data_IF_968068834850
#
_entry.id   IF_968068834850
#
_cell.length_a   1.000
_cell.length_b   1.000
_cell.length_c   1.000
_cell.angle_alpha   90.00
_cell.angle_beta   90.00
_cell.angle_gamma   90.00
#
_symmetry.space_group_name_H-M   'P 1'
#
loop_
_entity.id
_entity.type
_entity.pdbx_description
1 polymer ?
#
# COMPACT_ATOMS: atom_id res chain seq x y z
N UNK A 1 -24.53 12.68 17.96
CA UNK A 1 -24.88 12.06 17.30
C UNK A 1 -23.48 10.83 16.65
N UNK A 2 -24.08 9.68 16.42
CA UNK A 2 -22.61 9.31 15.35
C UNK A 2 -22.92 10.02 14.25
N UNK A 3 -21.39 9.57 13.70
CA UNK A 3 -20.94 10.72 12.46
C UNK A 3 -21.84 9.95 11.01
N UNK A 4 -21.92 8.97 11.14
CA UNK A 4 -22.77 8.39 9.72
C UNK A 4 -23.80 9.01 9.77
N UNK A 5 -24.98 9.17 10.37
CA UNK A 5 -25.91 9.72 10.93
C UNK A 5 -26.05 11.09 10.99
N UNK A 6 -25.19 12.12 11.32
CA UNK A 6 -25.28 13.53 11.23
C UNK A 6 -25.01 13.61 9.44
N UNK A 7 -24.05 13.09 8.61
CA UNK A 7 -23.59 13.03 7.26
C UNK A 7 -25.01 12.22 6.94
N UNK A 8 -25.69 11.26 7.14
CA UNK A 8 -26.74 11.23 6.17
C UNK A 8 -28.28 12.42 6.38
N UNK A 9 -28.41 12.45 7.80
CA UNK A 9 -29.03 14.23 7.18
C UNK A 9 -28.67 15.25 6.61
N UNK A 10 -27.00 15.47 6.75
CA UNK A 10 -26.79 16.79 5.77
C UNK A 10 -26.75 16.62 4.94
N UNK A 11 -26.52 15.09 3.94
CA UNK A 11 -26.79 14.80 2.79
C UNK A 11 -28.05 15.14 1.98
N UNK A 12 -28.97 14.72 2.94
CA UNK A 12 -30.51 14.31 2.37
C UNK A 12 -31.15 16.08 2.62
N UNK A 13 -30.57 16.68 3.24
CA UNK A 13 -31.15 18.49 3.38
C UNK A 13 -30.40 18.85 1.97
N UNK A 14 -28.97 18.64 1.76
CA UNK A 14 -28.07 18.95 0.34
C UNK A 14 -29.26 18.93 -0.46
N UNK A 15 -29.71 17.57 -0.63
CA UNK A 15 -30.44 17.46 -1.63
C UNK A 15 -31.77 18.03 -2.14
N UNK A 16 -32.46 17.93 -0.52
CA UNK A 16 -33.89 19.38 -0.48
C UNK A 16 -33.38 20.36 -0.94
N UNK A 17 -32.08 21.04 -0.74
CA UNK A 17 -31.61 22.29 -0.99
C UNK A 17 -31.70 22.29 -2.90
N UNK A 18 -31.58 21.56 -2.99
CA UNK A 18 -30.88 21.34 -4.91
C UNK A 18 -29.68 21.41 -5.13
N UNK A 19 -28.36 20.93 -4.21
CA UNK A 19 -27.25 20.64 -4.05
C UNK A 19 -27.36 19.01 -4.03
N UNK A 20 -27.16 18.71 -5.31
CA UNK A 20 -27.00 16.67 -5.35
C UNK A 20 -25.67 16.80 -5.55
N UNK A 21 -24.72 17.44 -6.22
CA UNK A 21 -23.76 17.17 -6.06
C UNK A 21 -22.26 17.19 -4.86
N UNK A 22 -22.83 18.19 -4.21
CA UNK A 22 -22.10 18.00 -2.40
C UNK A 22 -23.00 17.27 -1.96
N UNK A 23 -24.06 17.02 -2.32
CA UNK A 23 -24.76 15.70 -1.57
C UNK A 23 -24.36 14.30 -1.30
N UNK A 24 -24.09 14.24 -2.83
CA UNK A 24 -22.94 12.97 -3.61
C UNK A 24 -21.26 13.06 -2.84
N UNK A 25 -21.08 13.88 -3.03
CA UNK A 25 -19.38 14.14 -2.77
C UNK A 25 -19.61 14.09 -1.04
N UNK A 26 -20.40 14.32 -0.50
CA UNK A 26 -20.48 13.95 0.95
C UNK A 26 -21.13 12.88 1.49
N UNK A 27 -21.81 12.15 0.50
CA UNK A 27 -22.35 11.07 1.09
C UNK A 27 -21.26 9.31 0.34
N UNK A 28 -19.93 9.95 -0.64
CA UNK A 28 -19.09 9.07 -0.32
C UNK A 28 -18.16 8.96 0.90
N UNK A 29 -18.51 10.00 2.12
CA UNK A 29 -17.66 9.54 3.27
C UNK A 29 -18.53 8.55 4.17
N UNK A 30 -20.09 8.10 3.70
CA UNK A 30 -20.51 7.35 4.94
C UNK A 30 -20.54 5.78 4.12
N UNK A 31 -19.80 5.17 3.13
CA UNK A 31 -19.70 4.32 3.26
C UNK A 31 -17.93 4.21 3.09
N UNK A 32 -16.97 5.01 2.83
CA UNK A 32 -15.69 5.00 2.96
C UNK A 32 -15.11 4.17 4.21
N UNK A 33 -13.74 4.14 4.38
CA UNK A 33 -13.12 4.53 5.80
C UNK A 33 -13.17 4.99 6.10
N UNK A 34 -13.32 5.45 7.75
CA UNK A 34 -14.00 6.53 8.44
C UNK A 34 -12.92 7.65 8.32
N UNK A 35 -11.18 7.55 7.77
CA UNK A 35 -10.52 8.97 7.62
C UNK A 35 -10.99 9.27 5.88
N UNK A 36 -11.88 8.80 4.82
CA UNK A 36 -12.39 9.16 3.80
C UNK A 36 -13.25 10.51 4.36
N UNK A 37 -13.41 11.44 5.40
CA UNK A 37 -14.41 12.51 5.67
C UNK A 37 -13.41 13.41 6.11
N UNK A 38 -12.01 13.14 6.42
CA UNK A 38 -11.41 13.60 7.62
C UNK A 38 -9.98 13.99 6.13
N UNK A 39 -9.98 14.89 5.40
CA UNK A 39 -9.00 15.30 4.94
C UNK A 39 -9.29 14.91 3.26
N UNK A 40 -10.16 14.06 2.65
CA UNK A 40 -10.91 13.45 1.61
C UNK A 40 -11.48 14.77 1.05
N UNK A 41 -12.31 14.58 -0.36
CA UNK A 41 -13.24 15.05 -0.96
C UNK A 41 -14.27 15.68 -0.17
N UNK A 42 -14.66 14.75 0.43
CA UNK A 42 -16.09 15.04 1.58
C UNK A 42 -15.96 15.96 2.73
N UNK A 43 -14.82 15.96 3.42
CA UNK A 43 -13.99 16.97 4.30
C UNK A 43 -13.94 18.65 3.73
N UNK A 44 -12.68 18.67 2.56
CA UNK A 44 -12.97 19.60 1.60
C UNK A 44 -14.45 20.43 1.13
N UNK A 45 -15.52 19.68 0.96
CA UNK A 45 -16.99 20.04 0.51
C UNK A 45 -17.30 20.73 1.64
N UNK A 46 -17.28 20.27 3.04
CA UNK A 46 -17.82 20.38 5.07
C UNK A 46 -16.77 21.99 4.89
N UNK A 47 -15.55 22.13 4.34
CA UNK A 47 -14.89 23.06 4.82
C UNK A 47 -15.29 24.53 3.81
N UNK A 48 -15.72 23.75 2.56
CA UNK A 48 -15.85 24.89 1.70
C UNK A 48 -17.45 25.65 1.87
N UNK A 49 -18.46 24.55 2.34
CA UNK A 49 -19.29 25.01 3.22
C UNK A 49 -19.43 25.60 4.28
N UNK A 50 -18.66 25.78 5.21
CA UNK A 50 -18.90 26.21 6.48
C UNK A 50 -18.05 27.41 6.12
N UNK A 51 -17.04 27.57 5.41
CA UNK A 51 -16.36 28.84 5.42
C UNK A 51 -17.46 29.91 4.37
N UNK A 52 -18.41 29.36 3.89
CA UNK A 52 -19.63 30.76 3.52
C UNK A 52 -20.51 30.57 4.06
N UNK A 53 -21.21 29.64 5.15
CA UNK A 53 -22.19 30.06 6.15
C UNK A 53 -21.76 30.20 6.88
N UNK A 54 -20.33 30.38 7.56
CA UNK A 54 -19.62 31.32 8.63
C UNK A 54 -19.74 30.54 9.90
N UNK A 55 -19.88 29.05 9.80
CA UNK A 55 -20.10 28.17 10.89
C UNK A 55 -18.43 27.59 11.03
N UNK A 56 -18.05 26.98 12.32
CA UNK A 56 -16.89 26.27 12.32
C UNK A 56 -16.83 24.91 10.90
N UNK A 57 -15.96 24.57 10.68
CA UNK A 57 -16.08 23.38 9.57
C UNK A 57 -16.18 21.84 10.02
N UNK A 58 -16.80 21.64 11.40
CA UNK A 58 -17.56 20.33 11.96
C UNK A 58 -18.93 20.06 10.90
N UNK A 59 -18.94 18.74 11.07
CA UNK A 59 -20.42 18.43 10.12
C UNK A 59 -21.57 18.72 11.24
N UNK A 60 -21.30 18.32 12.60
CA UNK A 60 -23.00 19.31 13.41
C UNK A 60 -22.99 20.93 12.71
N UNK A 61 -21.89 21.49 13.27
CA UNK A 61 -21.83 22.77 13.00
C UNK A 61 -22.68 23.22 11.15
N UNK A 62 -22.10 22.56 10.45
CA UNK A 62 -22.31 22.89 9.07
C UNK A 62 -23.66 22.41 8.62
N UNK A 63 -24.58 21.07 9.51
CA UNK A 63 -25.37 20.57 9.32
C UNK A 63 -26.62 21.48 10.37
N UNK A 64 -26.23 21.76 10.98
CA UNK A 64 -26.89 23.09 11.95
C UNK A 64 -27.24 23.88 11.01
N UNK A 65 -26.34 24.42 10.33
CA UNK A 65 -26.74 26.06 9.55
C UNK A 65 -27.65 25.55 8.41
N UNK A 66 -27.71 24.32 7.76
CA UNK A 66 -28.06 24.43 6.52
C UNK A 66 -29.57 24.53 6.47
N UNK A 67 -29.93 24.00 7.67
CA UNK A 67 -31.50 24.07 8.29
C UNK A 67 -32.07 25.43 8.26
N UNK A 68 -30.83 26.08 8.07
CA UNK A 68 -31.38 27.97 8.12
C UNK A 68 -32.03 27.98 6.81
N UNK A 69 -33.22 28.69 6.05
CA UNK A 69 -33.81 29.33 5.45
C UNK A 69 -32.55 29.96 4.36
N UNK A 70 -32.11 31.18 4.93
CA UNK A 70 -30.73 31.49 4.39
C UNK A 70 -29.39 30.43 3.96
N UNK A 71 -29.70 29.36 4.07
CA UNK A 71 -28.65 28.93 3.78
C UNK A 71 -28.83 28.46 2.38
N UNK A 72 -29.69 28.39 2.09
CA UNK A 72 -30.49 27.67 0.55
C UNK A 72 -29.61 28.31 -0.80
N UNK A 73 -29.37 29.94 -0.59
CA UNK A 73 -28.71 30.43 -2.13
C UNK A 73 -27.26 30.17 -1.72
N UNK A 74 -26.96 30.01 -0.35
CA UNK A 74 -25.53 29.62 0.08
C UNK A 74 -24.91 28.42 -0.50
N UNK A 75 -25.88 27.24 -0.26
CA UNK A 75 -25.44 26.19 -0.44
C UNK A 75 -25.45 26.30 -2.32
N UNK A 76 -26.44 26.64 -2.78
CA UNK A 76 -26.68 26.69 -4.60
C UNK A 76 -25.52 27.15 -4.84
N UNK A 77 -25.18 27.81 -4.34
CA UNK A 77 -23.24 28.95 -4.98
C UNK A 77 -21.96 28.11 -4.52
N UNK A 78 -21.80 27.29 -3.41
CA UNK A 78 -20.90 26.10 -2.82
C UNK A 78 -20.83 25.11 -4.18
N UNK A 79 -22.17 24.95 -4.51
CA UNK A 79 -22.46 23.35 -5.41
C UNK A 79 -21.89 23.93 -6.61
N UNK A 80 -21.83 25.03 -7.31
CA UNK A 80 -21.55 25.67 -8.56
C UNK A 80 -19.91 25.30 -8.65
N UNK A 81 -19.28 25.49 -7.31
CA UNK A 81 -17.84 25.16 -7.53
C UNK A 81 -17.38 23.36 -6.84
N UNK A 82 -18.38 22.78 -7.03
CA UNK A 82 -18.19 21.16 -6.45
C UNK A 82 -17.37 20.84 -7.73
N UNK A 83 -17.97 20.97 -9.59
CA UNK A 83 -16.42 20.11 -9.97
C UNK A 83 -15.50 20.82 -10.11
N UNK A 84 -15.19 21.87 -10.06
CA UNK A 84 -13.94 22.05 -9.78
C UNK A 84 -13.06 21.45 -8.67
N UNK A 85 -13.54 21.73 -7.46
CA UNK A 85 -13.31 21.03 -6.33
C UNK A 85 -12.99 19.41 -6.49
N UNK A 86 -13.55 18.79 -7.04
CA UNK A 86 -13.51 17.23 -7.25
C UNK A 86 -12.28 17.72 -8.32
N UNK A 87 -12.02 18.38 -9.35
CA UNK A 87 -10.80 18.14 -10.81
C UNK A 87 -9.87 18.26 -9.56
N UNK A 88 -10.03 19.47 -8.67
CA UNK A 88 -8.70 19.69 -7.81
C UNK A 88 -8.29 18.57 -7.04
N UNK A 89 -9.02 17.82 -5.99
CA UNK A 89 -9.23 16.68 -5.29
C UNK A 89 -8.15 15.74 -6.45
N UNK A 90 -9.14 15.37 -7.29
CA UNK A 90 -8.65 14.26 -8.55
C UNK A 90 -6.98 14.67 -8.80
N UNK A 91 -6.33 15.70 -8.80
CA UNK A 91 -5.13 16.45 -9.71
C UNK A 91 -4.18 16.04 -8.30
N UNK A 92 -4.69 16.50 -6.99
CA UNK A 92 -3.84 16.32 -5.88
C UNK A 92 -3.32 14.55 -5.25
N UNK A 93 -4.64 13.91 -5.57
CA UNK A 93 -4.88 12.37 -5.32
C UNK A 93 -4.01 11.30 -6.40
N UNK A 94 -4.18 12.20 -7.78
CA UNK A 94 -2.89 11.59 -8.56
C UNK A 94 -1.59 11.96 -8.14
N UNK A 95 -1.12 13.36 -7.73
CA UNK A 95 0.27 13.35 -7.43
C UNK A 95 0.77 12.73 -6.02
N UNK A 96 -0.11 12.23 -5.15
CA UNK A 96 0.09 11.19 -3.98
C UNK A 96 0.53 9.90 -4.51
N UNK A 97 -0.28 9.74 -5.40
CA UNK A 97 -0.30 8.61 -5.88
C UNK A 97 1.00 8.24 -6.58
N UNK A 98 1.23 9.40 -7.75
CA UNK A 98 2.57 9.14 -8.65
C UNK A 98 3.99 9.21 -7.68
N UNK A 99 3.72 9.94 -6.72
CA UNK A 99 4.76 9.67 -5.56
C UNK A 99 5.20 8.71 -4.90
N UNK A 100 3.79 8.44 -4.44
CA UNK A 100 4.39 6.71 -4.11
C UNK A 100 4.57 5.46 -5.25
N UNK A 101 4.19 5.86 -6.17
CA UNK A 101 4.44 5.03 -7.79
C UNK A 101 5.75 5.34 -7.74
N UNK A 102 6.67 6.34 -8.02
CA UNK A 102 8.30 6.75 -7.91
C UNK A 102 8.73 6.31 -6.99
N UNK A 103 8.29 6.17 -5.48
CA UNK A 103 9.09 5.29 -4.42
C UNK A 103 9.22 4.23 -4.51
N UNK A 104 7.97 3.17 -4.98
CA UNK A 104 7.75 2.29 -4.97
C UNK A 104 8.39 1.18 -6.41
N UNK A 105 9.15 2.38 -7.24
CA UNK A 105 9.55 1.98 -8.18
C UNK A 105 11.21 2.10 -8.68
N UNK A 106 11.82 3.55 -7.45
CA UNK A 106 13.17 3.04 -6.92
C UNK A 106 13.27 1.99 -5.80
N UNK A 107 12.27 1.80 -5.21
CA UNK A 107 12.61 0.34 -4.39
C UNK A 107 12.55 -0.75 -4.59
N UNK A 108 11.60 -0.65 -5.65
CA UNK A 108 11.53 -2.36 -6.76
C UNK A 108 13.14 -2.31 -7.76
N UNK A 109 13.12 -1.47 -8.22
CA UNK A 109 14.59 -1.37 -9.04
C UNK A 109 16.00 -1.51 -8.15
N UNK A 110 16.00 -1.26 -6.81
CA UNK A 110 16.81 -1.41 -5.92
C UNK A 110 17.03 -2.80 -5.51
N UNK A 111 15.71 -2.80 -4.98
CA UNK A 111 15.59 -4.50 -4.68
C UNK A 111 15.63 -5.32 -5.42
N UNK A 112 15.62 -5.50 -6.79
CA UNK A 112 15.76 -5.94 -8.11
C UNK A 112 17.51 -6.48 -8.53
N UNK A 113 18.05 -5.02 -8.14
CA UNK A 113 19.08 -5.10 -8.34
C UNK A 113 20.06 -6.11 -6.90
N UNK A 114 19.57 -5.91 -5.98
CA UNK A 114 20.16 -6.88 -4.90
C UNK A 114 19.57 -8.09 -4.45
N UNK A 115 18.30 -8.33 -5.14
CA UNK A 115 17.72 -9.54 -5.56
C UNK A 115 18.84 -10.60 -6.31
N UNK A 116 19.06 -9.63 -7.53
CA UNK A 116 20.11 -10.54 -8.06
C UNK A 116 21.80 -10.63 -7.73
N UNK A 117 22.10 -9.89 -7.34
CA UNK A 117 23.53 -9.41 -6.49
C UNK A 117 23.30 -11.09 -5.57
N UNK A 118 22.47 -10.95 -4.84
CA UNK A 118 22.43 -12.47 -3.75
C UNK A 118 22.77 -13.46 -4.55
N UNK A 119 22.10 -13.99 -5.94
CA UNK A 119 21.53 -14.92 -6.68
C UNK A 119 23.24 -15.29 -7.33
N UNK A 120 24.00 -13.92 -7.93
CA UNK A 120 25.15 -14.05 -8.32
C UNK A 120 26.17 -14.48 -7.82
N UNK A 121 26.30 -14.55 -6.19
CA UNK A 121 26.83 -14.65 -4.93
C UNK A 121 26.60 -16.08 -4.70
N UNK A 122 25.43 -16.69 -4.54
CA UNK A 122 25.46 -18.08 -4.78
C UNK A 122 25.84 -19.19 -5.75
N UNK A 123 25.24 -18.54 -6.73
CA UNK A 123 26.04 -19.14 -7.95
C UNK A 123 27.78 -19.70 -8.13
N UNK A 124 28.11 -18.19 -7.68
CA UNK A 124 29.52 -18.44 -7.74
C UNK A 124 30.13 -18.99 -6.65
N UNK A 125 29.29 -19.18 -5.44
CA UNK A 125 29.95 -20.27 -4.31
C UNK A 125 30.00 -21.53 -4.91
N UNK A 126 28.80 -21.72 -5.37
CA UNK A 126 28.81 -23.14 -5.87
C UNK A 126 29.60 -23.42 -7.15
N UNK A 127 30.12 -22.57 -8.13
CA UNK A 127 31.35 -22.59 -8.90
C UNK A 127 32.42 -22.62 -8.62
N UNK A 128 32.85 -21.76 -6.92
CA UNK A 128 33.89 -22.37 -6.20
C UNK A 128 33.97 -23.97 -5.66
N UNK A 129 32.78 -23.96 -4.98
CA UNK A 129 33.05 -25.40 -4.65
C UNK A 129 33.11 -26.74 -5.58
N UNK A 130 32.35 -26.43 -6.51
CA UNK A 130 32.92 -27.28 -7.83
C UNK A 130 33.92 -27.54 -8.51
N UNK A 131 34.94 -26.00 -8.67
CA UNK A 131 35.89 -25.82 -8.91
C UNK A 131 37.02 -26.73 -8.02
N UNK A 132 37.17 -26.35 -6.83
CA UNK A 132 37.74 -27.03 -5.79
C UNK A 132 37.61 -29.01 -5.67
N UNK A 133 36.06 -28.96 -5.54
CA UNK A 133 36.16 -30.54 -5.84
C UNK A 133 36.96 -31.57 -6.52
N UNK A 134 36.59 -30.50 -8.25
CA UNK A 134 37.26 -31.30 -9.48
C UNK A 134 38.60 -30.79 -9.40
N UNK A 135 39.07 -29.90 -9.16
CA UNK A 135 41.04 -29.23 -9.59
C UNK A 135 41.49 -29.03 -7.91
N UNK A 136 40.72 -29.11 -6.62
CA UNK A 136 41.55 -28.88 -5.91
C UNK A 136 43.00 -29.90 -5.18
N UNK A 137 42.47 -31.19 -4.86
CA UNK A 137 43.23 -31.82 -4.95
C UNK A 137 44.34 -31.92 -5.99
N UNK A 138 44.73 -31.67 -6.79
CA UNK A 138 45.79 -31.14 -7.80
C UNK A 138 46.57 -30.18 -7.87
N UNK A 139 45.78 -28.82 -7.27
CA UNK A 139 46.13 -27.75 -7.18
C UNK A 139 47.16 -27.17 -5.88
N UNK A 140 46.71 -28.35 -4.92
CA UNK A 140 47.47 -28.14 -3.67
C UNK A 140 46.55 -27.28 -2.66
N UNK A 141 45.42 -27.10 -3.39
CA UNK A 141 44.06 -26.75 -2.12
C UNK A 141 43.86 -27.90 -1.43
N UNK A 142 44.39 -27.77 0.12
CA UNK A 142 43.43 -28.69 1.04
C UNK A 142 42.41 -27.85 1.96
N UNK A 143 41.59 -28.46 1.80
CA UNK A 143 40.23 -27.60 2.34
C UNK A 143 40.28 -27.51 3.78
N UNK A 144 40.46 -26.67 4.39
CA UNK A 144 40.41 -26.96 6.22
C UNK A 144 38.89 -27.77 6.79
N UNK A 145 37.73 -27.61 6.00
CA UNK A 145 36.68 -28.39 5.93
C UNK A 145 36.69 -29.60 5.23
N UNK A 146 35.80 -30.40 5.56
CA UNK A 146 35.33 -31.41 4.78
C UNK A 146 34.42 -30.78 3.80
N UNK A 147 34.20 -31.37 2.86
CA UNK A 147 33.80 -31.16 1.46
C UNK A 147 32.10 -31.19 1.86
N UNK A 148 31.84 -32.25 2.73
CA UNK A 148 30.55 -32.81 3.61
C UNK A 148 29.67 -31.36 4.01
N UNK A 149 30.55 -31.25 4.67
CA UNK A 149 30.52 -29.70 5.38
C UNK A 149 29.80 -28.55 4.75
N UNK A 150 31.21 -28.11 3.79
CA UNK A 150 31.14 -27.06 2.88
C UNK A 150 29.71 -27.06 1.90
N UNK A 151 29.55 -28.00 1.98
CA UNK A 151 28.53 -28.14 0.90
C UNK A 151 27.24 -28.35 1.80
N UNK A 152 27.11 -28.45 2.89
CA UNK A 152 26.42 -28.61 3.72
C UNK A 152 25.92 -27.24 4.26
N UNK A 153 26.74 -26.25 4.87
CA UNK A 153 26.59 -25.17 5.18
C UNK A 153 26.25 -24.27 4.01
N UNK A 154 26.80 -24.27 2.62
CA UNK A 154 26.62 -23.91 1.40
C UNK A 154 24.94 -24.04 0.94
N UNK A 155 24.62 -25.59 0.90
CA UNK A 155 23.23 -25.42 1.02
C UNK A 155 22.05 -25.22 1.84
N UNK A 156 22.35 -24.92 3.09
CA UNK A 156 21.43 -23.97 4.15
C UNK A 156 22.00 -22.39 3.35
N UNK A 157 22.64 -21.88 3.36
CA UNK A 157 22.46 -20.65 2.74
C UNK A 157 21.30 -20.12 1.32
N UNK A 158 21.57 -21.39 0.31
CA UNK A 158 20.76 -21.56 -0.54
C UNK A 158 19.75 -21.81 -0.50
N UNK A 159 19.27 -22.11 0.65
CA UNK A 159 18.06 -22.43 1.36
C UNK A 159 17.39 -21.28 1.84
N UNK A 160 18.01 -20.72 2.62
CA UNK A 160 17.51 -19.36 3.37
C UNK A 160 17.52 -18.40 2.15
N UNK A 161 18.27 -18.20 1.34
CA UNK A 161 18.10 -17.40 0.11
C UNK A 161 16.61 -17.73 -0.87
N UNK A 162 16.60 -19.14 -0.61
CA UNK A 162 14.99 -19.30 -2.08
C UNK A 162 14.01 -18.87 -1.03
N UNK A 163 14.67 -19.14 0.46
CA UNK A 163 13.03 -18.75 1.52
C UNK A 163 12.53 -16.92 1.22
N UNK A 164 13.81 -16.47 1.55
CA UNK A 164 13.32 -15.50 1.60
C UNK A 164 12.97 -14.36 0.33
N UNK A 165 14.00 -14.55 -0.74
CA UNK A 165 13.75 -14.02 -1.91
C UNK A 165 13.16 -14.66 -3.34
N UNK A 166 13.21 -15.97 -3.42
CA UNK A 166 11.75 -16.82 -4.20
C UNK A 166 10.86 -17.14 -3.56
N UNK A 167 10.05 -16.65 -2.44
CA UNK A 167 8.98 -17.42 -1.70
C UNK A 167 8.56 -18.21 -1.14
N UNK A 168 7.80 -18.17 -0.51
CA UNK A 168 7.42 -19.85 0.78
C UNK A 168 6.52 -20.78 -0.48
N UNK A 169 6.25 -20.33 -1.56
CA UNK A 169 6.06 -21.27 -2.56
C UNK A 169 7.15 -21.90 -3.57
N UNK A 170 8.25 -21.59 -3.93
CA UNK A 170 8.97 -22.33 -4.45
C UNK A 170 9.79 -23.38 -3.10
N UNK A 171 10.07 -22.70 -1.83
CA UNK A 171 10.61 -23.68 -0.59
C UNK A 171 9.35 -24.86 -0.92
N UNK A 172 8.25 -24.82 -1.06
CA UNK A 172 7.19 -25.84 -0.82
C UNK A 172 7.17 -26.71 -1.67
N UNK A 173 7.79 -26.41 -2.95
CA UNK A 173 7.93 -27.88 -3.72
C UNK A 173 9.37 -28.22 -4.19
N UNK A 174 10.56 -27.47 -3.80
CA UNK A 174 11.51 -27.76 -3.15
C UNK A 174 11.61 -28.68 -1.98
N UNK A 175 11.48 -28.07 -1.10
CA UNK A 175 11.27 -29.17 0.64
C UNK A 175 10.99 -30.78 0.33
N UNK A 176 10.46 -30.79 -0.49
CA UNK A 176 10.07 -32.26 -0.69
C UNK A 176 11.27 -33.35 -1.28
N UNK A 177 11.72 -32.42 -2.18
CA UNK A 177 13.16 -33.46 -3.18
C UNK A 177 14.06 -33.31 -2.15
N UNK A 178 14.34 -32.42 -1.15
CA UNK A 178 15.57 -32.26 -0.20
C UNK A 178 15.55 -32.75 0.77
N UNK A 179 14.48 -33.68 0.95
CA UNK A 179 13.70 -34.40 2.26
C UNK A 179 13.87 -33.47 3.59
N UNK A 180 13.64 -32.43 3.61
CA UNK A 180 13.17 -31.45 4.63
C UNK A 180 11.93 -31.82 5.04
N UNK A 181 11.66 -32.60 6.69
CA UNK A 181 10.23 -32.75 7.04
C UNK A 181 9.72 -34.29 6.64
N UNK A 182 10.38 -35.10 6.51
CA UNK A 182 10.21 -36.78 6.68
C UNK A 182 10.58 -36.86 7.84
N UNK A 183 9.58 -36.74 8.85
CA UNK A 183 10.01 -37.65 10.14
C UNK A 183 10.61 -38.87 9.86
N UNK A 184 11.78 -39.50 10.20
CA UNK A 184 11.90 -40.67 9.66
C UNK A 184 11.11 -41.92 10.62
N UNK A 185 9.97 -42.42 9.81
CA UNK A 185 8.69 -43.70 10.29
C UNK A 185 9.59 -45.02 10.29
N UNK A 186 10.60 -44.76 11.15
CA UNK A 186 10.76 -46.50 11.24
C UNK A 186 11.80 -46.17 12.65
#
# INVERSE_FOLDING_TARGET
>A
MDLATTLGGLVAQLFKLGAPQLGTVIGTAIGGPAGAAVGGLAGKAIEGLAGKLGVPATVDAVAEAVQKDEAAPIVARVETTVPEMIRLWEIEAQRGSDAQAAEIDKGFGAWQFWRGAWQAMIIAGWCVIVFCALFGGNIGVKPLLTMTEVVSSWGSVTLTWLAVFNGGHTLKEIAPVIGFGRKAGR
#
